data_IF_556515967766
#
_entry.id   IF_556515967766
#
_cell.length_a   1.000
_cell.length_b   1.000
_cell.length_c   1.000
_cell.angle_alpha   90.00
_cell.angle_beta   90.00
_cell.angle_gamma   90.00
#
_symmetry.space_group_name_H-M   'P 1'
#
loop_
_entity.id
_entity.type
_entity.pdbx_description
1 polymer ?
#
# COMPACT_ATOMS: atom_id res chain seq x y z
N UNK A 1 -27.60 -7.39 10.28
CA UNK A 1 -26.78 -6.58 9.23
C UNK A 1 -27.46 -5.23 9.03
N UNK A 2 -26.43 -4.34 8.19
CA UNK A 2 -27.03 -3.25 7.64
C UNK A 2 -25.68 -2.71 6.65
N UNK A 3 -25.94 -2.67 5.97
CA UNK A 3 -24.54 -2.21 4.83
C UNK A 3 -24.46 -0.60 4.94
N UNK A 4 -23.23 -0.35 5.30
CA UNK A 4 -22.81 1.02 4.98
C UNK A 4 -22.18 1.39 3.88
N UNK A 5 -23.45 2.00 3.09
CA UNK A 5 -22.62 2.60 1.71
C UNK A 5 -22.96 4.11 1.33
N UNK A 6 -21.69 4.60 1.36
CA UNK A 6 -21.38 6.15 1.60
C UNK A 6 -21.85 6.93 0.64
N UNK A 7 -22.81 6.53 0.10
CA UNK A 7 -23.80 7.17 -0.98
C UNK A 7 -25.21 7.69 -0.72
N UNK A 8 -25.54 8.37 -0.91
CA UNK A 8 -27.32 8.72 -0.85
C UNK A 8 -28.03 8.46 -2.22
N UNK A 9 -28.90 7.81 -2.65
CA UNK A 9 -29.83 8.33 -3.44
C UNK A 9 -30.16 9.60 -3.92
N UNK A 10 -29.92 10.08 -5.22
CA UNK A 10 -29.98 11.44 -5.33
C UNK A 10 -29.04 12.47 -5.25
N UNK A 11 -27.95 12.09 -4.88
CA UNK A 11 -26.63 12.99 -5.06
C UNK A 11 -26.29 13.33 -6.25
N UNK A 12 -25.76 14.27 -7.21
CA UNK A 12 -24.97 14.48 -8.33
C UNK A 12 -23.51 14.35 -7.77
N UNK A 13 -23.09 13.35 -9.07
CA UNK A 13 -21.16 13.34 -9.24
C UNK A 13 -20.71 13.40 -10.65
N UNK A 14 -20.20 13.98 -11.16
CA UNK A 14 -19.23 14.29 -11.99
C UNK A 14 -20.13 14.61 -13.30
N UNK A 15 -21.57 15.04 -13.26
CA UNK A 15 -22.13 15.61 -14.43
C UNK A 15 -23.18 14.83 -14.59
N UNK A 16 -23.84 14.17 -13.78
CA UNK A 16 -24.50 13.09 -13.83
C UNK A 16 -25.45 13.17 -12.44
N UNK A 17 -26.47 12.38 -12.65
CA UNK A 17 -27.40 11.53 -11.32
C UNK A 17 -27.44 10.19 -10.73
N UNK A 18 -27.58 10.04 -9.58
CA UNK A 18 -27.04 8.81 -8.97
C UNK A 18 -28.92 7.56 -9.25
N UNK A 19 -29.14 7.19 -9.81
CA UNK A 19 -30.39 6.35 -9.42
C UNK A 19 -29.93 5.03 -8.74
N UNK A 20 -31.16 4.59 -8.08
CA UNK A 20 -31.24 3.26 -7.39
C UNK A 20 -31.66 2.48 -8.34
N UNK A 21 -30.84 1.26 -9.63
CA UNK A 21 -32.47 0.24 -9.49
C UNK A 21 -32.52 -0.70 -8.56
N UNK A 22 -34.03 -1.27 -8.65
CA UNK A 22 -34.22 -2.32 -7.84
C UNK A 22 -34.50 -3.28 -8.07
N UNK A 23 -33.36 -3.82 -8.84
CA UNK A 23 -33.29 -5.40 -9.53
C UNK A 23 -32.03 -6.03 -8.73
N UNK A 24 -32.45 -7.34 -8.08
CA UNK A 24 -31.45 -7.92 -7.40
C UNK A 24 -30.15 -8.10 -8.18
N UNK A 25 -29.12 -7.91 -7.02
CA UNK A 25 -28.06 -8.20 -7.45
C UNK A 25 -26.67 -6.37 -7.56
N UNK A 26 -27.38 -5.40 -7.22
CA UNK A 26 -26.81 -4.26 -6.78
C UNK A 26 -26.10 -3.62 -7.56
N UNK A 27 -26.79 -3.21 -8.73
CA UNK A 27 -25.72 -2.38 -9.81
C UNK A 27 -26.15 -1.33 -9.48
N UNK A 28 -25.28 -0.15 -9.11
CA UNK A 28 -25.24 1.01 -9.45
C UNK A 28 -25.60 1.63 -11.16
N UNK A 29 -26.27 2.53 -11.10
CA UNK A 29 -26.37 3.26 -12.38
C UNK A 29 -26.74 4.67 -12.23
N UNK A 30 -25.31 5.20 -13.77
CA UNK A 30 -25.27 6.89 -13.37
C UNK A 30 -25.96 7.36 -14.64
N UNK A 31 -26.96 8.21 -14.72
CA UNK A 31 -27.39 8.79 -15.92
C UNK A 31 -27.14 10.13 -16.06
N UNK A 32 -26.12 10.11 -16.98
CA UNK A 32 -25.71 11.04 -17.35
C UNK A 32 -26.56 12.54 -17.66
N UNK A 33 -26.74 13.96 -17.39
CA UNK A 33 -27.11 15.17 -17.40
C UNK A 33 -27.21 15.52 -18.80
N UNK A 34 -27.33 14.48 -19.73
CA UNK A 34 -27.31 15.10 -21.99
C UNK A 34 -27.82 14.03 -22.57
N UNK A 35 -28.49 14.61 -23.04
CA UNK A 35 -29.24 13.21 -23.91
C UNK A 35 -28.54 12.57 -24.72
N UNK A 36 -28.45 11.20 -24.73
CA UNK A 36 -27.61 10.30 -25.72
C UNK A 36 -28.96 9.49 -26.17
N UNK A 37 -29.30 9.74 -27.55
CA UNK A 37 -30.29 8.84 -28.41
C UNK A 37 -29.79 7.64 -28.94
N UNK A 38 -30.49 6.41 -28.31
CA UNK A 38 -30.86 5.17 -28.05
C UNK A 38 -30.01 3.93 -27.67
N UNK A 39 -30.09 2.50 -27.65
CA UNK A 39 -30.25 1.55 -26.87
C UNK A 39 -28.66 1.05 -27.32
N UNK A 40 -28.24 0.63 -26.42
CA UNK A 40 -26.60 -0.27 -26.62
C UNK A 40 -27.11 -1.82 -26.41
N UNK A 41 -26.85 -2.81 -27.05
CA UNK A 41 -26.76 -3.64 -27.01
C UNK A 41 -25.30 -4.26 -27.05
N UNK A 42 -24.69 -4.71 -26.10
CA UNK A 42 -23.46 -5.33 -26.05
C UNK A 42 -23.59 -7.23 -26.38
N UNK A 43 -22.96 -7.20 -27.60
CA UNK A 43 -22.78 -8.52 -28.23
C UNK A 43 -21.47 -9.14 -27.01
N UNK A 44 -21.29 -10.11 -26.18
CA UNK A 44 -20.87 -11.16 -25.85
C UNK A 44 -19.68 -11.95 -26.77
N UNK A 45 -18.92 -11.45 -27.86
CA UNK A 45 -18.10 -12.94 -28.11
C UNK A 45 -17.58 -13.82 -27.24
N UNK A 46 -17.50 -15.42 -28.28
CA UNK A 46 -17.44 -16.58 -26.82
C UNK A 46 -15.65 -16.48 -26.85
N UNK A 47 -15.26 -17.20 -25.97
CA UNK A 47 -14.25 -16.68 -25.59
C UNK A 47 -13.77 -18.21 -26.03
N UNK A 48 -12.28 -18.47 -26.84
CA UNK A 48 -11.69 -19.28 -27.48
C UNK A 48 -10.54 -19.65 -26.20
N UNK A 49 -10.23 -20.82 -26.02
CA UNK A 49 -9.46 -21.37 -25.25
C UNK A 49 -8.22 -20.95 -25.23
N UNK A 50 -7.97 -20.65 -24.58
CA UNK A 50 -5.83 -19.83 -24.14
C UNK A 50 -5.24 -21.08 -24.69
N UNK A 51 -4.25 -20.48 -25.89
CA UNK A 51 -2.88 -20.62 -25.62
C UNK A 51 -2.06 -21.05 -24.47
N UNK A 52 -1.58 -22.41 -24.90
CA UNK A 52 -0.40 -23.16 -23.10
C UNK A 52 -0.15 -21.54 -23.03
N UNK A 53 0.19 -21.16 -22.13
CA UNK A 53 1.37 -19.98 -21.61
C UNK A 53 2.29 -21.30 -21.09
N UNK A 54 3.02 -21.67 -21.43
CA UNK A 54 4.68 -21.88 -20.53
C UNK A 54 4.94 -21.40 -19.46
N UNK A 55 4.60 -21.66 -18.51
CA UNK A 55 5.22 -21.08 -16.92
C UNK A 55 6.63 -21.29 -17.14
N UNK A 56 7.76 -20.55 -16.89
CA UNK A 56 9.11 -20.60 -16.54
C UNK A 56 9.29 -21.83 -15.43
N UNK A 57 9.79 -22.36 -15.06
CA UNK A 57 9.88 -23.51 -14.15
C UNK A 57 9.71 -22.67 -12.73
N UNK A 58 9.07 -22.32 -11.68
CA UNK A 58 9.01 -21.91 -10.63
C UNK A 58 10.67 -22.73 -9.85
N UNK A 59 11.08 -21.23 -9.25
CA UNK A 59 11.93 -21.80 -8.85
C UNK A 59 11.93 -22.72 -7.48
N UNK A 60 13.05 -23.94 -7.65
CA UNK A 60 13.17 -25.62 -6.74
C UNK A 60 12.33 -24.93 -5.69
N UNK A 61 11.25 -25.81 -5.11
CA UNK A 61 10.58 -25.82 -3.70
C UNK A 61 12.01 -25.80 -3.40
N UNK A 62 11.75 -25.18 -2.15
CA UNK A 62 12.73 -25.10 -0.65
C UNK A 62 11.63 -25.88 -0.32
N UNK A 63 12.07 -27.38 0.31
CA UNK A 63 10.67 -28.13 0.96
C UNK A 63 10.94 -26.92 2.48
N UNK A 64 10.13 -27.35 3.46
CA UNK A 64 10.26 -27.52 4.70
C UNK A 64 10.52 -26.18 5.30
N UNK A 65 10.04 -25.28 6.47
CA UNK A 65 10.96 -24.64 7.23
C UNK A 65 12.24 -24.06 6.80
N UNK A 66 12.17 -23.08 6.42
CA UNK A 66 13.45 -22.43 6.37
C UNK A 66 14.48 -22.49 7.95
N UNK A 67 15.26 -22.90 8.14
CA UNK A 67 15.87 -22.68 9.43
C UNK A 67 16.08 -21.52 9.95
N UNK A 68 14.91 -20.51 9.88
CA UNK A 68 15.01 -19.00 10.40
C UNK A 68 15.37 -19.44 11.99
N UNK A 69 16.76 -19.41 12.25
CA UNK A 69 17.57 -19.76 13.66
C UNK A 69 16.23 -18.92 14.69
N UNK A 70 15.74 -19.41 15.33
CA UNK A 70 14.76 -18.94 16.17
C UNK A 70 15.36 -18.32 17.26
N UNK A 71 15.89 -16.69 16.84
CA UNK A 71 16.02 -15.45 17.59
C UNK A 71 14.79 -15.20 18.35
N UNK A 72 14.39 -16.08 19.15
CA UNK A 72 13.03 -15.20 20.24
C UNK A 72 13.97 -15.44 20.85
N UNK A 73 14.74 -14.02 21.10
CA UNK A 73 15.20 -13.03 22.01
C UNK A 73 14.60 -12.84 23.72
N UNK A 74 13.43 -13.49 23.30
CA UNK A 74 12.28 -13.56 24.56
C UNK A 74 11.71 -11.75 25.15
N UNK A 75 12.63 -11.25 24.52
CA UNK A 75 12.16 -9.81 25.22
C UNK A 75 10.97 -9.06 24.35
N UNK A 76 10.35 -8.57 25.23
CA UNK A 76 9.39 -7.83 25.08
C UNK A 76 9.40 -6.66 23.97
N UNK A 77 9.51 -6.39 22.81
CA UNK A 77 9.44 -5.33 21.97
C UNK A 77 8.71 -4.08 21.85
N UNK A 78 8.71 -3.13 21.90
CA UNK A 78 7.93 -1.99 21.88
C UNK A 78 5.94 -1.98 21.73
N UNK A 79 5.14 -1.31 22.17
CA UNK A 79 3.58 -2.15 21.51
C UNK A 79 2.91 -1.04 20.93
N UNK A 80 3.97 -0.77 20.00
CA UNK A 80 3.76 0.23 18.61
C UNK A 80 4.76 1.12 18.21
N UNK A 81 4.13 2.15 16.76
CA UNK A 81 5.09 2.48 16.10
C UNK A 81 5.52 3.75 16.65
N UNK A 82 6.55 4.21 17.00
CA UNK A 82 7.64 5.62 17.27
C UNK A 82 8.26 6.15 16.55
N UNK A 83 9.35 6.51 16.28
CA UNK A 83 10.14 7.45 15.11
C UNK A 83 9.34 6.45 13.97
N UNK A 84 9.23 4.95 14.09
CA UNK A 84 8.78 4.71 12.88
C UNK A 84 8.01 4.86 12.04
N UNK A 85 7.03 5.45 12.40
CA UNK A 85 5.90 6.34 11.79
C UNK A 85 6.28 7.06 11.18
N UNK A 86 7.34 8.19 11.96
CA UNK A 86 7.71 9.11 10.65
C UNK A 86 9.06 8.73 9.35
N UNK A 87 9.42 7.96 9.81
CA UNK A 87 10.00 7.21 8.52
C UNK A 87 9.67 6.53 7.36
N UNK A 88 8.33 6.07 7.80
CA UNK A 88 7.06 5.42 7.08
C UNK A 88 6.66 6.77 6.28
N UNK A 89 6.49 7.70 6.94
CA UNK A 89 5.95 8.72 6.24
C UNK A 89 6.43 9.35 5.17
N UNK A 90 8.10 9.57 5.77
CA UNK A 90 9.45 10.00 4.45
C UNK A 90 9.23 9.23 3.42
N UNK A 91 9.35 8.01 3.39
CA UNK A 91 9.38 7.10 2.77
C UNK A 91 8.37 7.51 1.81
N UNK A 92 6.68 7.19 2.35
CA UNK A 92 5.76 7.81 1.28
C UNK A 92 5.82 8.80 1.05
N UNK A 93 6.01 10.01 1.40
CA UNK A 93 5.86 11.27 0.86
C UNK A 93 6.94 11.31 -0.24
N UNK A 94 8.32 10.66 -0.11
CA UNK A 94 9.78 11.01 -0.63
C UNK A 94 8.97 10.19 -2.18
N UNK A 95 8.46 8.99 -2.22
CA UNK A 95 8.00 8.36 -2.95
C UNK A 95 7.14 9.12 -4.29
N UNK A 96 5.83 9.73 -3.77
CA UNK A 96 5.37 10.70 -4.50
C UNK A 96 5.96 11.86 -5.01
N UNK A 97 6.60 12.68 -4.19
CA UNK A 97 7.46 13.44 -4.94
C UNK A 97 8.48 13.13 -5.89
N UNK A 98 9.13 12.11 -6.03
CA UNK A 98 10.31 11.83 -6.99
C UNK A 98 9.01 10.62 -8.15
N UNK A 99 8.23 10.10 -7.80
CA UNK A 99 7.53 9.19 -9.14
C UNK A 99 6.13 10.01 -9.76
N UNK A 100 5.61 10.96 -8.85
CA UNK A 100 4.30 11.50 -8.90
C UNK A 100 3.67 10.31 -8.94
N UNK A 101 3.50 9.20 -8.54
CA UNK A 101 2.56 8.33 -8.20
C UNK A 101 3.02 7.88 -6.84
N UNK A 102 1.99 7.55 -5.83
CA UNK A 102 2.16 7.00 -4.96
C UNK A 102 2.29 5.33 -4.57
N UNK A 103 2.04 4.57 -3.70
CA UNK A 103 1.74 3.30 -3.75
C UNK A 103 -0.01 3.00 -4.31
N UNK A 104 0.35 1.94 -5.14
CA UNK A 104 -1.35 1.69 -5.87
C UNK A 104 -1.78 0.58 -5.50
N UNK A 105 -0.87 -0.59 -4.80
CA UNK A 105 -1.71 -1.61 -3.96
C UNK A 105 -1.27 -2.47 -2.51
N UNK A 106 -2.31 -2.58 -1.80
CA UNK A 106 -2.06 -2.56 -0.49
C UNK A 106 -2.57 -4.43 0.15
N UNK A 107 -1.24 -4.80 0.81
CA UNK A 107 -1.57 -6.16 0.92
C UNK A 107 -2.04 -6.72 2.40
N UNK A 108 -2.61 -7.45 3.09
CA UNK A 108 -2.78 -7.82 3.92
C UNK A 108 -2.63 -9.16 4.41
N UNK A 109 -1.45 -9.89 5.44
CA UNK A 109 -1.41 -11.53 5.18
C UNK A 109 -1.41 -11.23 6.60
N UNK A 110 -1.79 -12.26 7.16
CA UNK A 110 -2.45 -13.07 8.71
C UNK A 110 -2.04 -13.89 9.13
N UNK A 111 -0.85 -14.24 10.13
CA UNK A 111 -0.14 -15.37 10.29
C UNK A 111 -1.12 -16.69 10.74
N UNK A 112 -1.74 -16.05 11.88
CA UNK A 112 -2.75 -17.71 12.25
C UNK A 112 -3.00 -18.51 11.29
N UNK A 113 -3.41 -17.53 9.94
CA UNK A 113 -4.02 -18.92 8.87
C UNK A 113 -2.94 -19.24 8.49
N UNK A 114 -1.92 -18.76 8.22
CA UNK A 114 -0.60 -19.97 8.06
C UNK A 114 0.13 -20.46 9.08
N UNK A 115 0.00 -20.99 10.05
CA UNK A 115 0.26 -21.72 11.28
C UNK A 115 1.20 -20.93 11.52
N UNK A 116 1.83 -19.71 11.33
CA UNK A 116 2.44 -19.29 11.96
C UNK A 116 2.29 -18.36 13.18
N UNK A 117 2.93 -18.99 14.11
CA UNK A 117 3.05 -18.56 15.91
C UNK A 117 4.11 -17.78 16.19
N UNK A 118 4.98 -17.96 15.49
CA UNK A 118 6.74 -17.28 16.08
C UNK A 118 6.20 -15.86 15.22
N UNK A 119 6.44 -14.65 16.09
CA UNK A 119 6.75 -13.28 15.77
C UNK A 119 7.83 -13.15 14.62
N UNK A 120 9.00 -13.77 15.41
CA UNK A 120 10.74 -13.23 14.48
C UNK A 120 10.11 -14.10 13.23
N UNK A 121 9.76 -15.34 12.91
CA UNK A 121 9.90 -16.72 11.91
C UNK A 121 8.68 -15.48 10.82
N UNK A 122 7.58 -14.63 11.28
CA UNK A 122 6.83 -14.25 10.39
C UNK A 122 7.21 -13.04 10.10
N UNK A 123 8.48 -12.39 10.75
CA UNK A 123 9.09 -11.07 10.57
C UNK A 123 9.89 -11.27 9.29
N UNK A 124 10.60 -12.53 9.46
CA UNK A 124 11.24 -12.93 8.65
C UNK A 124 11.22 -13.50 6.72
N UNK A 125 9.91 -13.96 7.57
CA UNK A 125 9.31 -14.35 6.22
C UNK A 125 8.62 -13.37 5.19
N UNK A 126 8.53 -12.02 5.98
CA UNK A 126 8.52 -10.79 4.99
C UNK A 126 9.02 -10.47 4.49
N UNK A 127 10.53 -10.19 4.69
CA UNK A 127 11.85 -9.69 4.15
C UNK A 127 11.94 -10.65 2.86
N UNK A 128 11.77 -12.06 2.92
CA UNK A 128 12.52 -13.45 2.02
C UNK A 128 10.92 -12.91 1.03
N UNK A 129 9.66 -12.56 1.11
CA UNK A 129 8.71 -12.60 0.35
C UNK A 129 9.26 -11.22 -0.36
N UNK A 130 9.36 -10.22 -0.11
CA UNK A 130 10.05 -9.06 -0.32
C UNK A 130 10.65 -9.08 -1.76
N UNK A 131 11.56 -10.00 -1.39
CA UNK A 131 13.08 -10.63 -2.18
C UNK A 131 12.37 -11.38 -3.24
N UNK A 132 11.18 -12.55 -3.36
CA UNK A 132 10.56 -13.11 -4.12
C UNK A 132 9.99 -12.35 -4.78
N UNK A 133 8.79 -11.15 -4.43
CA UNK A 133 8.07 -9.95 -4.93
C UNK A 133 9.06 -9.58 -6.47
N UNK A 134 10.17 -8.96 -5.96
CA UNK A 134 10.82 -8.12 -6.64
C UNK A 134 11.62 -8.67 -7.72
N UNK A 135 11.63 -10.53 -7.27
CA UNK A 135 12.51 -11.60 -8.37
C UNK A 135 11.25 -11.51 -9.69
N UNK A 136 9.98 -12.10 -8.82
CA UNK A 136 9.00 -12.16 -9.86
C UNK A 136 8.78 -10.61 -11.06
N UNK A 137 8.42 -9.93 -10.45
CA UNK A 137 8.29 -8.05 -11.20
C UNK A 137 9.96 -8.42 -12.17
N UNK A 138 10.62 -8.75 -11.50
CA UNK A 138 12.02 -8.89 -13.27
C UNK A 138 12.45 -9.55 -13.94
N UNK A 139 11.42 -11.13 -13.86
CA UNK A 139 11.37 -11.88 -14.48
C UNK A 139 10.04 -11.87 -15.77
N UNK A 140 9.12 -11.08 -15.79
CA UNK A 140 8.12 -10.62 -16.60
C UNK A 140 8.72 -10.30 -17.90
N UNK A 141 8.35 -10.82 -18.72
CA UNK A 141 8.61 -10.02 -20.14
C UNK A 141 8.06 -8.80 -20.76
N UNK A 142 9.15 -7.71 -20.48
CA UNK A 142 8.71 -6.89 -21.12
C UNK A 142 8.28 -6.49 -22.17
N UNK A 143 6.56 -6.12 -22.34
CA UNK A 143 5.78 -6.20 -22.84
C UNK A 143 5.90 -4.75 -23.96
N UNK A 144 6.04 -5.01 -25.21
CA UNK A 144 6.31 -4.02 -26.17
C UNK A 144 5.91 -2.85 -26.17
N UNK A 145 6.38 -1.40 -26.67
CA UNK A 145 6.80 -0.59 -26.35
C UNK A 145 5.19 0.91 -26.61
N UNK A 146 4.28 -0.30 -26.83
CA UNK A 146 2.90 0.61 -26.93
C UNK A 146 1.97 1.25 -25.74
N UNK A 147 2.73 0.75 -24.73
CA UNK A 147 2.46 0.97 -23.39
C UNK A 147 3.69 2.08 -22.86
N UNK A 148 3.98 3.45 -22.57
CA UNK A 148 5.21 3.56 -22.12
C UNK A 148 5.28 3.15 -20.34
N UNK A 149 5.65 1.69 -20.79
CA UNK A 149 6.33 0.96 -19.30
C UNK A 149 7.90 1.17 -19.15
N UNK A 150 8.40 2.24 -19.93
CA UNK A 150 9.69 1.95 -19.82
C UNK A 150 10.45 2.14 -18.37
N UNK A 151 9.46 1.96 -17.28
CA UNK A 151 10.35 2.12 -16.04
C UNK A 151 10.51 0.80 -15.83
N UNK A 152 11.69 -0.04 -15.41
CA UNK A 152 11.83 -1.19 -14.96
C UNK A 152 11.11 -0.66 -13.33
N UNK A 153 10.30 -1.82 -13.30
CA UNK A 153 9.66 -1.23 -11.83
C UNK A 153 10.03 -2.02 -10.83
N UNK A 154 10.99 -1.08 -9.84
CA UNK A 154 11.38 -1.79 -8.66
C UNK A 154 9.81 -1.65 -8.01
N UNK A 155 10.50 -2.60 -7.22
CA UNK A 155 9.35 -3.24 -6.31
C UNK A 155 9.74 -2.20 -4.91
N UNK A 156 8.62 -0.92 -4.84
CA UNK A 156 8.78 -0.18 -3.61
C UNK A 156 7.88 -0.75 -2.92
N UNK A 157 8.35 -0.92 -1.48
CA UNK A 157 7.45 -0.84 -0.55
C UNK A 157 7.77 -0.22 0.95
N UNK A 158 6.55 -0.29 1.92
CA UNK A 158 6.48 -0.18 3.43
C UNK A 158 5.54 -1.09 3.54
N UNK A 159 5.95 -1.42 4.67
CA UNK A 159 5.21 -2.29 5.81
C UNK A 159 4.79 -2.40 6.83
N UNK A 160 4.16 -2.57 8.11
CA UNK A 160 4.15 -2.57 9.24
C UNK A 160 3.31 -4.05 9.70
N UNK A 161 4.15 -4.33 10.64
CA UNK A 161 3.64 -5.56 11.19
C UNK A 161 3.01 -5.48 12.49
N UNK A 162 1.83 -6.14 13.10
CA UNK A 162 1.22 -5.39 14.33
C UNK A 162 0.52 -6.91 14.74
N UNK A 163 -0.09 -6.53 15.74
CA UNK A 163 -0.85 -7.87 16.54
C UNK A 163 -2.41 -7.17 17.06
N UNK A 164 -3.36 -7.23 16.84
CA UNK A 164 -4.84 -7.10 16.88
C UNK A 164 -5.39 -8.63 18.03
N UNK A 165 -5.77 -7.79 19.27
CA UNK A 165 -6.48 -8.39 19.86
C UNK A 165 -7.60 -9.06 19.68
N UNK A 166 -8.59 -8.52 18.76
CA UNK A 166 -9.63 -8.97 18.95
C UNK A 166 -10.42 -10.25 17.80
N UNK A 167 -9.51 -9.82 16.04
CA UNK A 167 -9.89 -10.53 15.05
C UNK A 167 -8.90 -11.27 14.44
N UNK A 168 -8.05 -10.69 14.01
CA UNK A 168 -6.76 -11.01 13.51
C UNK A 168 -5.30 -11.41 13.98
N UNK A 169 -5.48 -11.39 14.85
CA UNK A 169 -3.77 -11.49 15.55
C UNK A 169 -2.63 -10.88 14.73
N UNK A 170 -1.23 -11.50 14.66
CA UNK A 170 -0.66 -11.17 13.76
C UNK A 170 -0.87 -11.16 12.70
N UNK A 171 -0.25 -9.84 12.29
CA UNK A 171 -0.19 -9.58 10.43
C UNK A 171 0.42 -8.80 10.11
N UNK A 172 0.81 -8.30 8.94
CA UNK A 172 1.37 -7.50 8.31
C UNK A 172 0.14 -6.74 7.13
N UNK A 173 0.18 -4.82 7.50
CA UNK A 173 0.04 -4.20 6.29
C UNK A 173 1.45 -3.85 5.38
N UNK A 174 1.36 -3.85 4.08
CA UNK A 174 2.04 -3.61 3.21
C UNK A 174 1.56 -2.63 2.36
N UNK A 175 1.92 -1.62 1.63
CA UNK A 175 1.57 -0.87 0.79
C UNK A 175 2.89 -1.16 -0.44
N UNK A 176 3.03 -1.49 -1.82
CA UNK A 176 3.22 -1.46 -2.53
C UNK A 176 2.98 -1.02 -4.12
N UNK A 177 3.80 -0.96 -4.89
CA UNK A 177 3.61 -0.33 -6.15
C UNK A 177 3.77 -2.19 -7.32
N UNK A 178 2.49 -1.57 -8.14
CA UNK A 178 2.08 -3.19 -8.81
C UNK A 178 2.01 -2.69 -9.91
N UNK A 179 2.35 -3.11 -10.62
CA UNK A 179 1.43 -2.75 -12.14
C UNK A 179 -0.01 -3.21 -12.17
N UNK A 180 -0.80 -2.09 -12.84
CA UNK A 180 -2.48 -2.34 -12.88
C UNK A 180 -2.93 -3.69 -13.56
N UNK A 181 -1.89 -4.07 -14.96
CA UNK A 181 -1.46 -5.20 -15.87
C UNK A 181 -1.31 -6.29 -15.08
N UNK A 182 -1.26 -6.40 -14.52
CA UNK A 182 -0.46 -7.34 -13.65
C UNK A 182 -1.35 -8.08 -12.21
N UNK A 183 -2.28 -7.14 -11.88
CA UNK A 183 -2.44 -7.21 -10.66
C UNK A 183 -3.10 -8.42 -10.20
N UNK A 184 -3.69 -8.99 -11.16
CA UNK A 184 -4.45 -10.42 -10.92
C UNK A 184 -3.61 -11.12 -10.77
N UNK A 185 -2.33 -11.44 -11.66
CA UNK A 185 -1.53 -12.61 -11.55
C UNK A 185 -0.56 -12.37 -9.77
N UNK A 186 -0.15 -11.21 -10.20
CA UNK A 186 0.57 -10.61 -8.47
C UNK A 186 -0.53 -11.52 -7.23
N UNK A 187 -1.77 -11.46 -7.11
CA UNK A 187 -2.64 -11.81 -6.34
C UNK A 187 -2.75 -13.78 -6.19
N UNK A 188 -2.57 -14.43 -7.11
CA UNK A 188 -2.29 -15.57 -7.43
C UNK A 188 -0.92 -15.73 -6.97
N UNK A 189 0.11 -15.33 -7.80
CA UNK A 189 1.23 -15.40 -7.63
C UNK A 189 1.97 -15.40 -5.30
N UNK A 190 1.36 -14.17 -4.77
CA UNK A 190 1.46 -13.83 -3.60
C UNK A 190 0.59 -15.13 -2.89
N UNK A 191 -0.51 -15.22 -3.33
CA UNK A 191 -1.54 -16.02 -2.32
C UNK A 191 -0.67 -17.97 -2.29
N UNK A 192 0.21 -18.52 -3.31
CA UNK A 192 0.83 -19.47 -3.98
C UNK A 192 2.47 -19.50 -3.06
N UNK A 193 2.50 -18.51 -2.99
CA UNK A 193 4.35 -18.36 -2.40
C UNK A 193 3.65 -18.49 -0.47
N UNK A 194 3.15 -18.01 -0.20
CA UNK A 194 2.73 -18.11 1.15
C UNK A 194 2.10 -19.86 1.55
N UNK A 195 1.60 -19.89 0.39
CA UNK A 195 1.04 -21.54 0.58
C UNK A 195 2.29 -22.08 0.76
N UNK A 196 2.94 -22.06 -0.30
CA UNK A 196 4.40 -22.70 -0.29
C UNK A 196 5.30 -22.95 0.75
N UNK A 197 5.14 -21.54 1.62
CA UNK A 197 5.79 -21.16 2.74
C UNK A 197 5.24 -22.33 4.30
N UNK A 198 3.98 -21.79 4.33
CA UNK A 198 3.05 -22.20 4.86
C UNK A 198 3.31 -24.10 4.91
N UNK A 199 3.44 -24.65 4.18
CA UNK A 199 3.37 -26.22 3.75
C UNK A 199 1.53 -26.49 4.04
N UNK A 200 0.62 -25.66 4.02
CA UNK A 200 -0.91 -26.12 3.88
C UNK A 200 -1.32 -25.00 3.10
N UNK A 201 -2.58 -25.76 2.74
CA UNK A 201 -3.89 -25.43 2.16
C UNK A 201 -4.44 -23.81 2.73
N UNK A 202 -3.47 -22.62 2.29
CA UNK A 202 -3.82 -21.20 2.90
C UNK A 202 -5.10 -20.64 2.51
N UNK A 203 -6.14 -20.51 3.75
CA UNK A 203 -7.34 -19.88 2.87
C UNK A 203 -7.18 -18.78 2.30
N UNK A 204 -8.24 -18.13 1.88
CA UNK A 204 -8.63 -16.93 0.69
C UNK A 204 -8.38 -15.72 1.05
N UNK A 205 -8.71 -15.65 2.46
CA UNK A 205 -8.94 -14.41 3.42
C UNK A 205 -7.29 -14.76 4.33
N UNK A 206 -6.50 -15.34 4.29
CA UNK A 206 -5.16 -15.45 4.31
C UNK A 206 -4.26 -14.36 4.30
N UNK A 207 -4.25 -13.93 2.61
CA UNK A 207 -3.54 -13.23 1.78
C UNK A 207 -4.59 -12.01 1.00
N UNK A 208 -4.51 -10.78 1.63
CA UNK A 208 -5.35 -10.33 0.69
C UNK A 208 -4.88 -9.31 -0.37
N UNK A 209 -5.26 -8.79 -0.99
CA UNK A 209 -4.04 -7.93 -2.51
C UNK A 209 -5.15 -6.69 -2.70
N UNK A 210 -5.24 -5.75 -2.22
CA UNK A 210 -6.19 -4.92 -2.95
C UNK A 210 -5.55 -3.96 -3.87
N UNK A 211 -6.36 -3.85 -5.03
CA UNK A 211 -5.45 -2.75 -5.71
C UNK A 211 -6.55 -1.08 -6.01
N UNK A 212 -5.65 -0.46 -6.36
CA UNK A 212 -5.89 0.95 -6.14
C UNK A 212 -6.10 1.52 -7.65
N UNK A 213 -7.72 1.15 -8.45
CA UNK A 213 -7.52 1.89 -9.45
C UNK A 213 -8.16 4.01 -9.11
N UNK A 214 -7.46 4.25 -9.82
CA UNK A 214 -7.84 6.14 -9.41
C UNK A 214 -6.89 6.37 -10.93
N UNK A 215 -8.48 7.75 -11.26
CA UNK A 215 -8.00 8.44 -12.28
C UNK A 215 -6.90 9.43 -12.89
N UNK A 216 -6.00 9.46 -11.84
CA UNK A 216 -4.78 9.97 -12.05
C UNK A 216 -3.89 10.16 -10.67
N UNK A 217 -2.87 10.84 -10.66
CA UNK A 217 -1.45 11.02 -9.79
C UNK A 217 -2.51 11.45 -8.01
N UNK A 218 -3.52 12.64 -7.98
CA UNK A 218 -3.74 13.01 -7.24
C UNK A 218 -4.52 12.24 -6.57
N UNK A 219 -6.03 11.37 -6.96
CA UNK A 219 -6.64 10.23 -6.94
C UNK A 219 -5.74 8.91 -5.84
N UNK A 220 -4.40 8.88 -6.64
CA UNK A 220 -3.68 7.70 -6.04
C UNK A 220 -3.43 8.17 -4.68
N UNK A 221 -2.77 9.51 -5.03
CA UNK A 221 -2.32 10.14 -3.76
C UNK A 221 -3.47 9.90 -2.55
N UNK A 222 -4.32 10.64 -2.63
CA UNK A 222 -5.53 10.10 -1.71
C UNK A 222 -5.73 9.09 -0.96
N UNK A 223 -6.00 7.79 -1.91
CA UNK A 223 -5.94 6.65 -1.85
C UNK A 223 -4.94 5.80 -0.97
N UNK A 224 -3.62 5.95 -1.06
CA UNK A 224 -2.56 5.98 -0.58
C UNK A 224 -2.57 6.93 0.95
N UNK A 225 -2.94 7.77 1.29
CA UNK A 225 -2.72 8.34 2.36
C UNK A 225 -4.01 7.69 3.38
N UNK A 226 -4.99 7.76 2.91
CA UNK A 226 -6.30 6.47 3.52
C UNK A 226 -5.69 5.05 4.29
N UNK A 227 -4.99 4.35 3.47
CA UNK A 227 -4.45 3.34 3.77
C UNK A 227 -3.24 3.28 4.79
N UNK A 228 -2.29 4.21 4.53
CA UNK A 228 -1.03 4.73 5.49
C UNK A 228 -1.66 5.01 6.58
N UNK A 229 -2.75 5.55 6.59
CA UNK A 229 -3.53 6.30 7.91
C UNK A 229 -3.81 5.13 8.71
N UNK A 230 -4.37 4.01 7.89
CA UNK A 230 -4.48 3.26 8.18
C UNK A 230 -3.58 1.45 8.88
N UNK A 231 -2.71 1.92 8.56
CA UNK A 231 -1.14 1.46 8.85
C UNK A 231 -0.79 2.15 10.09
N UNK A 232 -0.96 3.29 10.28
CA UNK A 232 -0.40 4.45 11.49
C UNK A 232 -1.58 3.68 12.86
N UNK A 233 -2.50 3.41 12.55
CA UNK A 233 -3.36 3.04 13.91
C UNK A 233 -2.24 2.24 15.13
N UNK A 234 -1.56 1.79 14.86
CA UNK A 234 -0.25 1.24 15.86
C UNK A 234 0.58 2.54 16.31
N UNK A 235 0.19 3.80 16.56
CA UNK A 235 1.25 4.90 16.55
C UNK A 235 0.87 4.94 18.19
N UNK A 236 2.34 4.92 18.95
CA UNK A 236 2.61 4.88 20.49
C UNK A 236 1.78 6.05 20.74
N UNK A 237 0.52 5.85 21.44
CA UNK A 237 0.22 7.33 22.52
C UNK A 237 0.83 8.74 22.67
N UNK A 238 2.15 8.29 23.54
CA UNK A 238 3.54 8.71 23.77
C UNK A 238 4.34 9.79 23.01
N UNK A 239 4.27 9.01 22.25
CA UNK A 239 5.04 9.64 20.88
C UNK A 239 5.21 10.94 20.70
N UNK A 240 5.97 12.02 20.86
CA UNK A 240 6.04 13.54 20.27
C UNK A 240 6.67 14.11 19.72
N UNK A 241 6.74 15.16 18.73
CA UNK A 241 7.12 15.85 17.85
C UNK A 241 6.84 17.36 18.77
N UNK A 242 8.28 18.16 17.77
CA UNK A 242 7.74 19.79 17.35
C UNK A 242 7.33 20.19 16.37
N UNK A 243 6.45 21.10 16.45
CA UNK A 243 6.19 22.06 14.77
C UNK A 243 7.40 23.10 14.96
N UNK A 244 7.43 23.83 13.69
CA UNK A 244 7.87 24.85 12.82
C UNK A 244 7.91 25.65 14.16
N UNK A 245 6.90 26.33 15.24
CA UNK A 245 6.86 27.21 16.13
C UNK A 245 7.55 26.42 17.76
N UNK A 246 7.78 25.55 17.83
CA UNK A 246 8.74 24.59 19.00
C UNK A 246 7.63 24.14 19.64
N UNK A 247 5.85 24.20 19.32
CA UNK A 247 5.59 23.36 20.56
C UNK A 247 5.28 22.37 20.34
N UNK A 248 4.75 20.95 21.65
CA UNK A 248 5.26 19.80 21.32
C UNK A 248 3.47 19.28 20.70
N UNK A 249 3.51 18.30 19.85
CA UNK A 249 2.43 17.80 18.96
C UNK A 249 2.54 16.41 19.06
N UNK A 250 1.08 15.53 19.62
CA UNK A 250 1.60 14.24 19.63
C UNK A 250 1.33 13.42 18.44
N UNK A 251 1.83 12.74 17.99
CA UNK A 251 2.13 11.60 17.00
C UNK A 251 0.53 11.48 16.35
N UNK A 252 -0.22 10.69 17.21
CA UNK A 252 -1.54 10.56 17.44
C UNK A 252 -2.35 11.52 16.44
N UNK A 253 -2.04 13.15 16.88
CA UNK A 253 -2.71 14.32 16.58
C UNK A 253 -2.84 14.92 14.81
N UNK A 254 -1.37 14.78 14.17
CA UNK A 254 -0.86 15.19 13.31
C UNK A 254 -0.85 13.95 11.99
N UNK A 255 -0.78 12.96 12.72
CA UNK A 255 -0.40 11.36 11.70
C UNK A 255 -1.60 10.95 11.22
N UNK A 256 -3.01 11.29 12.03
CA UNK A 256 -4.49 11.14 12.30
C UNK A 256 -4.69 9.91 11.28
N UNK A 257 -4.37 8.79 12.46
CA UNK A 257 -4.10 7.50 12.16
C UNK A 257 -6.24 7.32 11.98
N UNK A 258 -5.63 6.44 11.08
CA UNK A 258 -8.04 5.56 11.04
C UNK A 258 -8.14 4.87 11.76
N UNK A 259 -9.42 5.05 12.70
CA UNK A 259 -9.67 4.30 13.67
C UNK A 259 -10.94 3.65 13.51
N UNK A 260 -11.35 2.45 13.43
CA UNK A 260 -12.21 1.75 12.92
C UNK A 260 -13.56 2.34 14.17
N UNK A 261 -14.63 3.01 14.02
CA UNK A 261 -15.53 3.46 14.41
C UNK A 261 -15.04 4.66 15.83
N UNK A 262 -13.61 5.16 15.17
CA UNK A 262 -13.08 5.98 16.27
C UNK A 262 -12.28 5.42 17.00
N UNK A 263 -12.46 4.12 17.66
CA UNK A 263 -11.81 3.10 18.27
C UNK A 263 -10.44 2.44 18.12
N UNK A 264 -9.17 3.33 18.73
CA UNK A 264 -7.68 2.58 19.08
C UNK A 264 -7.98 1.09 19.18
N UNK A 265 -7.55 0.18 18.01
CA UNK A 265 -7.40 -0.86 18.11
C UNK A 265 -6.54 -1.63 19.56
N UNK A 266 -6.90 -2.28 20.27
CA UNK A 266 -6.08 -3.09 21.47
C UNK A 266 -4.84 -3.50 20.63
N UNK A 267 -3.61 -3.43 21.25
CA UNK A 267 -2.21 -3.60 20.32
C UNK A 267 -1.87 -4.41 21.86
N UNK A 268 -1.32 -5.94 21.09
CA UNK A 268 -1.03 -6.92 21.65
C UNK A 268 0.75 -6.61 21.49
N UNK A 269 1.24 -7.30 22.47
CA UNK A 269 2.48 -7.15 22.48
C UNK A 269 3.21 -7.69 20.93
N UNK A 270 4.03 -7.19 20.28
CA UNK A 270 5.22 -7.79 19.76
C UNK A 270 6.53 -8.14 19.97
N UNK A 271 7.22 -9.80 19.73
CA UNK A 271 8.30 -9.96 20.22
C UNK A 271 9.02 -10.45 18.64
N UNK A 272 8.81 -9.25 18.10
CA UNK A 272 9.79 -9.01 17.20
C UNK A 272 11.00 -7.64 16.92
N UNK A 273 11.99 -7.92 16.85
CA UNK A 273 13.03 -6.52 16.42
C UNK A 273 12.29 -5.74 15.90
N UNK A 274 11.73 -6.32 14.55
CA UNK A 274 11.58 -5.50 13.13
C UNK A 274 9.70 -5.54 13.23
N UNK A 275 9.25 -4.19 13.20
CA UNK A 275 8.20 -3.61 13.50
C UNK A 275 7.49 -3.37 12.02
N UNK A 276 8.11 -2.80 11.47
CA UNK A 276 8.15 -2.21 9.57
C UNK A 276 9.44 -2.91 8.83
N UNK A 277 9.21 -2.22 8.16
CA UNK A 277 10.09 -1.87 6.76
C UNK A 277 9.93 -1.21 5.56
N UNK A 278 10.70 -0.64 4.77
CA UNK A 278 10.93 0.40 3.75
C UNK A 278 12.22 -0.11 2.64
N UNK A 279 11.75 -0.06 1.69
CA UNK A 279 12.28 -0.28 0.47
C UNK A 279 13.64 0.24 0.02
N UNK A 280 14.85 -0.71 -0.16
CA UNK A 280 15.85 0.63 -0.61
C UNK A 280 15.82 1.83 -1.43
N UNK A 281 14.92 1.53 -2.41
CA UNK A 281 14.67 2.41 -3.27
C UNK A 281 14.35 3.89 -2.70
N UNK A 282 13.51 3.67 -1.78
CA UNK A 282 12.88 4.61 -0.55
C UNK A 282 13.98 5.19 0.75
N UNK A 283 14.64 4.40 1.33
CA UNK A 283 15.56 4.51 2.22
C UNK A 283 16.24 5.85 2.15
N UNK A 284 17.32 6.00 3.07
CA UNK A 284 17.66 7.46 3.21
C UNK A 284 18.79 7.80 2.49
N UNK A 285 19.60 6.75 1.79
CA UNK A 285 20.47 6.64 1.03
C UNK A 285 19.91 6.60 -0.36
N UNK A 286 18.66 6.61 -0.45
CA UNK A 286 18.24 7.20 -1.99
C UNK A 286 17.40 7.87 -2.21
N UNK A 287 17.21 8.36 -0.69
CA UNK A 287 16.49 9.78 -1.04
C UNK A 287 17.82 11.18 -1.26
N UNK A 288 19.05 10.76 -0.53
CA UNK A 288 20.42 11.54 -0.32
C UNK A 288 20.83 11.60 -1.96
N UNK A 289 21.19 10.27 -2.44
CA UNK A 289 21.06 9.82 -4.13
C UNK A 289 20.23 11.07 -4.89
N UNK A 290 19.04 10.54 -4.82
CA UNK A 290 17.87 11.82 -5.59
C UNK A 290 17.90 12.91 -5.92
N UNK A 291 18.52 13.84 -4.28
CA UNK A 291 18.79 15.11 -4.33
C UNK A 291 19.93 15.65 -4.59
N UNK A 292 20.87 14.33 -4.94
CA UNK A 292 22.05 15.27 -5.37
C UNK A 292 21.65 15.50 -7.17
N UNK A 293 20.93 14.44 -7.43
CA UNK A 293 20.11 14.33 -9.05
C UNK A 293 19.55 15.46 -9.34
N UNK A 294 18.69 15.88 -8.39
CA UNK A 294 18.28 16.84 -8.94
C UNK A 294 18.38 18.51 -8.17
N UNK A 295 19.72 18.48 -7.95
CA UNK A 295 19.94 19.82 -7.26
C UNK A 295 19.40 20.31 -5.82
N UNK A 296 18.19 19.28 -5.01
CA UNK A 296 17.62 19.77 -4.28
C UNK A 296 17.90 18.55 -3.04
N UNK A 297 17.64 18.91 -1.70
CA UNK A 297 17.32 17.94 -0.65
C UNK A 297 16.09 17.93 0.04
N UNK A 298 15.70 16.72 -0.04
CA UNK A 298 14.67 16.04 0.45
C UNK A 298 14.75 16.21 1.79
N UNK A 299 13.51 17.19 2.43
CA UNK A 299 12.78 16.87 3.97
C UNK A 299 11.23 16.97 3.48
N UNK A 300 11.13 15.68 4.57
CA UNK A 300 9.60 15.30 4.94
C UNK A 300 9.28 16.67 5.96
N UNK A 301 7.83 16.94 5.16
CA UNK A 301 6.77 17.47 6.04
C UNK A 301 6.90 17.56 7.78
N UNK A 302 7.01 16.26 7.85
CA UNK A 302 7.20 15.48 9.14
C UNK A 302 8.45 16.34 9.58
N UNK A 303 9.75 16.01 9.00
CA UNK A 303 11.21 16.36 9.65
C UNK A 303 10.73 18.19 9.18
N UNK A 304 10.17 18.89 9.05
CA UNK A 304 10.26 20.22 8.95
C UNK A 304 8.88 20.73 9.96
N UNK A 305 8.52 20.11 11.18
CA UNK A 305 7.42 20.52 11.52
C UNK A 305 5.91 21.20 11.08
N UNK A 306 6.16 20.77 9.69
CA UNK A 306 5.01 20.80 8.95
C UNK A 306 3.59 20.63 9.00
N UNK A 307 3.32 20.31 10.23
CA UNK A 307 2.27 18.85 10.62
C UNK A 307 1.05 18.89 10.35
N UNK A 308 0.74 20.39 10.17
CA UNK A 308 -0.83 20.48 9.35
C UNK A 308 -1.05 20.45 8.04
N UNK A 309 0.10 20.17 7.00
CA UNK A 309 0.46 19.84 5.35
C UNK A 309 0.34 18.61 5.36
N UNK A 310 0.42 17.70 6.30
CA UNK A 310 0.15 15.98 6.46
C UNK A 310 -0.97 15.90 5.19
N UNK A 311 -0.77 15.13 3.87
CA UNK A 311 -1.24 14.35 3.60
C UNK A 311 -1.89 15.75 2.26
N UNK A 312 -1.67 17.01 2.52
CA UNK A 312 -2.59 17.56 1.47
C UNK A 312 -2.35 17.61 0.32
N UNK A 313 -1.61 16.84 -0.47
CA UNK A 313 -0.46 16.72 -1.86
C UNK A 313 0.11 17.35 -2.60
N UNK A 314 0.72 18.36 -1.86
CA UNK A 314 2.32 19.21 -2.20
C UNK A 314 3.01 18.63 -3.00
N UNK A 315 3.04 17.13 -2.54
CA UNK A 315 4.30 16.08 -3.30
C UNK A 315 3.93 15.96 -4.58
N UNK A 316 2.41 15.65 -4.99
CA UNK A 316 2.07 15.61 -6.46
C UNK A 316 2.80 16.66 -7.28
N UNK A 317 1.83 18.36 -6.37
CA UNK A 317 1.93 19.53 -7.11
C UNK A 317 3.50 19.61 -7.60
N UNK A 318 4.52 19.17 -6.38
CA UNK A 318 5.91 19.66 -6.63
C UNK A 318 6.62 18.27 -7.48
N UNK A 319 6.01 17.48 -8.47
CA UNK A 319 6.20 16.75 -8.45
C UNK A 319 6.28 17.00 -10.65
N UNK A 320 4.54 17.53 -10.50
CA UNK A 320 3.79 17.92 -11.41
C UNK A 320 4.94 19.04 -12.35
N UNK A 321 5.04 19.95 -11.56
CA UNK A 321 5.94 21.44 -11.87
C UNK A 321 7.25 20.75 -12.50
N UNK A 322 8.28 19.96 -11.39
CA UNK A 322 9.55 19.49 -11.86
C UNK A 322 9.72 18.54 -12.91
N UNK A 323 8.15 17.92 -13.22
CA UNK A 323 8.38 17.62 -14.81
C UNK A 323 7.96 18.10 -16.19
N UNK A 324 7.49 19.80 -15.96
CA UNK A 324 6.90 20.07 -17.07
C UNK A 324 8.90 21.33 -16.94
N UNK A 325 9.87 21.12 -16.12
CA UNK A 325 10.42 22.00 -15.77
C UNK A 325 10.31 23.52 -15.16
N UNK A 326 9.44 23.82 -14.61
CA UNK A 326 9.04 24.89 -13.79
C UNK A 326 10.55 25.39 -12.55
N UNK A 327 10.79 26.52 -13.41
CA UNK A 327 11.75 26.85 -12.21
C UNK A 327 11.00 26.85 -10.92
N UNK A 328 11.95 26.87 -9.52
CA UNK A 328 11.71 26.29 -8.46
C UNK A 328 10.34 25.59 -7.76
N UNK A 329 10.43 24.62 -8.64
CA UNK A 329 9.13 23.32 -8.29
C UNK A 329 9.15 23.14 -6.92
N UNK A 330 10.55 22.75 -6.03
CA UNK A 330 9.90 22.67 -4.69
C UNK A 330 10.02 23.49 -3.91
N UNK A 331 9.10 25.33 -4.18
CA UNK A 331 8.55 26.36 -3.51
C UNK A 331 7.02 25.16 -3.74
N UNK A 332 6.47 24.42 -4.19
CA UNK A 332 5.35 23.76 -3.92
C UNK A 332 5.45 22.86 -3.71
N UNK A 333 6.17 22.36 -2.60
CA UNK A 333 6.63 21.32 -1.82
C UNK A 333 6.35 21.88 -0.56
#
# INVERSE_FOLDING_TARGET
MMNANPFRPGEHWGGGRLDRSVLPGGQLTISPDWEVDGPKVVVMKPVTPESERVYLPMPVVLPCRMKVKQYVDGRVHREGLGDEARKLYNAMSFKVLRDGRGFNTFVTVTAWYLGVTSHAEFGELISVMNKAIAGWLKARPKRTARFHLTEEVEHSYIYVLERSGYEHGLHFHLLCSIPPSVRKEFRTFLANWWEAQAGLDVPTNAVQVQGFDSGGPVGHYVRQSIKFRYMMKTIRPGVVCFDQEGRQRYAVEFMKPWFRRGVRPDLLPIRTRQLYGISRDLDVQARKVWGEQVGWTYHSKVDQGRFDELYNGSEVAAWQARFIDEPDWWKRY
#
